data_IF_449219744155
#
_entry.id   IF_449219744155
#
_cell.length_a   1.000
_cell.length_b   1.000
_cell.length_c   1.000
_cell.angle_alpha   90.00
_cell.angle_beta   90.00
_cell.angle_gamma   90.00
#
_symmetry.space_group_name_H-M   'P 1'
#
loop_
_entity.id
_entity.type
_entity.pdbx_description
1 polymer ?
#
# COMPACT_ATOMS: atom_id res chain seq x y z
N UNK A 1 -0.47 -10.71 13.26
CA UNK A 1 1.14 -10.16 13.62
C UNK A 1 1.98 -11.29 14.15
N UNK A 2 1.24 -11.76 15.33
CA UNK A 2 1.84 -12.47 16.80
C UNK A 2 1.80 -14.20 16.02
N UNK A 3 1.20 -14.80 15.41
CA UNK A 3 1.34 -15.99 14.54
C UNK A 3 1.76 -15.84 13.18
N UNK A 4 2.00 -14.69 12.57
CA UNK A 4 3.10 -14.74 10.72
C UNK A 4 4.31 -15.25 11.03
N UNK A 5 5.15 -14.54 12.61
CA UNK A 5 6.25 -14.72 13.10
C UNK A 5 6.50 -15.89 13.97
N UNK A 6 7.06 -17.04 13.47
CA UNK A 6 7.57 -17.72 15.02
C UNK A 6 8.73 -17.00 14.94
N UNK A 7 9.25 -16.56 16.74
CA UNK A 7 10.34 -16.25 17.06
C UNK A 7 11.15 -17.14 17.46
N UNK A 8 10.75 -18.38 18.29
CA UNK A 8 11.98 -19.51 18.42
C UNK A 8 12.75 -19.74 17.30
N UNK A 9 11.66 -20.37 16.46
CA UNK A 9 12.14 -20.79 14.35
C UNK A 9 12.90 -19.41 14.15
N UNK A 10 12.95 -18.52 14.03
CA UNK A 10 13.58 -17.39 13.97
C UNK A 10 14.77 -17.42 14.13
N UNK A 11 15.03 -17.26 15.47
CA UNK A 11 15.97 -17.41 16.53
C UNK A 11 17.07 -18.00 16.25
N UNK A 12 16.37 -19.87 15.81
CA UNK A 12 17.40 -20.67 15.44
C UNK A 12 17.61 -20.68 13.97
N UNK A 13 16.59 -20.33 13.36
CA UNK A 13 17.43 -19.99 11.87
C UNK A 13 18.29 -18.73 11.35
N UNK A 14 18.20 -17.52 11.95
CA UNK A 14 19.57 -16.69 12.41
C UNK A 14 20.92 -17.20 12.94
N UNK A 15 20.71 -17.91 14.11
CA UNK A 15 21.94 -18.49 14.73
C UNK A 15 22.32 -19.63 13.60
N UNK A 16 21.65 -20.33 12.46
CA UNK A 16 22.19 -21.34 11.94
C UNK A 16 22.91 -20.45 10.85
N UNK A 17 22.16 -19.33 10.62
CA UNK A 17 22.55 -18.35 9.17
C UNK A 17 23.90 -17.51 9.92
N UNK A 18 23.95 -17.03 10.91
CA UNK A 18 25.72 -16.76 11.49
C UNK A 18 26.69 -17.90 11.67
N UNK A 19 26.28 -18.74 11.73
CA UNK A 19 27.29 -19.81 11.66
C UNK A 19 27.89 -20.00 10.36
N UNK A 20 26.93 -20.14 9.54
CA UNK A 20 26.78 -20.18 8.29
C UNK A 20 27.72 -19.69 7.00
N UNK A 21 27.55 -18.13 7.70
CA UNK A 21 28.15 -16.60 6.71
C UNK A 21 29.47 -16.14 7.76
N UNK A 22 29.70 -16.97 8.58
CA UNK A 22 31.01 -16.64 9.46
C UNK A 22 30.95 -15.10 9.85
N UNK A 23 32.10 -14.56 10.50
CA UNK A 23 32.33 -13.83 11.27
C UNK A 23 32.72 -12.27 10.31
N UNK A 24 31.52 -12.18 9.29
CA UNK A 24 31.60 -10.99 8.50
C UNK A 24 30.62 -10.04 8.77
N UNK A 25 30.64 -8.77 8.42
CA UNK A 25 29.53 -7.85 9.11
C UNK A 25 28.39 -8.43 8.03
N UNK A 26 27.36 -8.51 8.97
CA UNK A 26 26.03 -8.97 8.86
C UNK A 26 25.17 -7.42 7.71
N UNK A 27 25.24 -7.23 6.50
CA UNK A 27 24.70 -6.80 5.60
C UNK A 27 23.24 -7.31 4.88
N UNK A 28 22.34 -6.63 4.86
CA UNK A 28 21.14 -7.34 3.72
C UNK A 28 21.35 -7.45 2.38
N UNK A 29 22.29 -6.84 1.91
CA UNK A 29 22.93 -7.31 0.58
C UNK A 29 23.44 -8.39 0.61
N UNK A 30 24.90 -9.07 1.97
CA UNK A 30 25.25 -10.36 1.97
C UNK A 30 24.15 -11.40 2.18
N UNK A 31 23.13 -10.63 3.12
CA UNK A 31 22.06 -12.18 3.38
C UNK A 31 21.41 -12.43 2.21
N UNK A 32 21.00 -11.50 1.08
CA UNK A 32 20.38 -11.85 0.20
C UNK A 32 21.28 -13.00 -1.17
N UNK A 33 22.70 -12.53 -0.91
CA UNK A 33 23.22 -13.43 -1.55
C UNK A 33 23.98 -14.68 -1.43
N UNK A 34 23.56 -14.77 -0.36
CA UNK A 34 23.85 -15.94 0.60
C UNK A 34 22.90 -16.53 0.24
N UNK A 35 21.43 -16.03 0.96
CA UNK A 35 20.23 -16.78 0.27
C UNK A 35 20.04 -17.46 -0.91
N UNK A 36 20.44 -16.46 -2.17
CA UNK A 36 20.16 -16.76 -3.27
C UNK A 36 21.43 -17.79 -3.60
N UNK A 37 22.16 -17.86 -3.58
CA UNK A 37 23.47 -18.93 -3.62
C UNK A 37 22.97 -20.40 -3.28
N UNK A 38 22.09 -20.14 -2.06
CA UNK A 38 21.58 -22.06 -1.43
C UNK A 38 20.82 -22.50 -2.62
N UNK A 39 20.91 -23.58 -2.80
CA UNK A 39 19.52 -24.68 -3.09
C UNK A 39 17.99 -24.69 -2.87
N UNK A 40 17.22 -24.96 -3.76
CA UNK A 40 15.57 -25.15 -2.82
C UNK A 40 15.73 -25.20 -2.14
N UNK A 41 16.21 -26.61 -1.10
CA UNK A 41 16.04 -27.91 -0.21
C UNK A 41 16.52 -26.86 0.63
N UNK A 42 17.91 -25.78 0.82
CA UNK A 42 18.35 -25.58 1.73
C UNK A 42 17.39 -24.35 2.34
N UNK A 43 16.87 -23.66 1.32
CA UNK A 43 15.96 -22.30 1.40
C UNK A 43 15.17 -22.61 2.48
N UNK A 44 14.68 -23.77 2.14
CA UNK A 44 13.18 -23.98 3.17
C UNK A 44 13.45 -24.29 4.77
N UNK A 45 15.27 -24.07 5.07
CA UNK A 45 15.30 -24.32 6.09
C UNK A 45 15.89 -22.78 6.69
N UNK A 46 15.64 -22.03 5.78
CA UNK A 46 15.44 -20.49 6.25
C UNK A 46 14.07 -19.68 5.76
N UNK A 47 13.23 -20.70 6.11
CA UNK A 47 11.67 -19.64 5.30
C UNK A 47 11.63 -18.46 6.36
N UNK A 48 11.69 -18.23 7.29
CA UNK A 48 11.25 -17.48 7.99
C UNK A 48 12.12 -15.68 8.36
N UNK A 49 13.25 -16.21 8.38
CA UNK A 49 14.21 -14.80 7.52
C UNK A 49 14.43 -14.48 5.95
N UNK A 50 13.91 -15.78 5.17
CA UNK A 50 13.32 -15.09 3.88
C UNK A 50 12.30 -14.46 4.33
N UNK A 51 10.85 -14.41 4.71
CA UNK A 51 9.76 -13.79 4.83
C UNK A 51 10.35 -12.38 5.80
N UNK A 52 11.28 -12.70 6.46
CA UNK A 52 12.15 -11.25 7.09
C UNK A 52 12.23 -10.39 6.32
N UNK A 53 13.19 -10.78 5.25
CA UNK A 53 14.19 -10.11 4.17
C UNK A 53 13.02 -9.44 3.00
N UNK A 54 11.87 -10.45 2.54
CA UNK A 54 11.05 -9.42 1.98
C UNK A 54 10.39 -8.59 2.92
N UNK A 55 9.89 -8.77 3.98
CA UNK A 55 9.36 -7.53 4.56
C UNK A 55 10.14 -6.41 4.84
N UNK A 56 11.38 -6.74 4.82
CA UNK A 56 12.47 -5.40 5.02
C UNK A 56 12.52 -4.58 4.09
N UNK A 57 12.44 -5.86 2.30
CA UNK A 57 12.90 -5.18 1.33
C UNK A 57 11.36 -4.44 0.59
N UNK A 58 10.22 -4.74 1.42
CA UNK A 58 9.12 -3.70 0.80
C UNK A 58 8.48 -3.07 2.36
N UNK A 59 8.93 -2.78 3.28
CA UNK A 59 8.65 -1.71 3.83
C UNK A 59 8.88 -0.69 3.57
N UNK A 60 10.07 0.01 2.95
CA UNK A 60 10.32 1.11 1.99
C UNK A 60 9.03 1.62 0.98
N UNK A 61 8.93 0.59 0.68
CA UNK A 61 8.12 0.52 -0.56
C UNK A 61 6.68 0.99 0.39
N UNK A 62 6.18 0.44 0.88
CA UNK A 62 4.64 0.34 1.38
C UNK A 62 4.66 1.85 2.55
N UNK A 63 5.67 2.12 3.73
CA UNK A 63 5.98 3.25 3.76
C UNK A 63 6.22 4.70 2.83
N UNK A 64 6.22 4.73 2.44
CA UNK A 64 6.27 5.69 0.94
C UNK A 64 5.13 6.12 -0.17
N UNK A 65 4.47 5.05 0.23
CA UNK A 65 2.80 4.67 -0.20
C UNK A 65 2.15 5.26 0.82
N UNK A 66 1.88 4.77 2.05
CA UNK A 66 0.77 5.44 2.73
C UNK A 66 1.07 6.45 3.20
N UNK A 67 2.72 6.91 3.40
CA UNK A 67 3.16 8.79 3.67
C UNK A 67 2.49 9.12 2.70
N UNK A 68 2.24 8.91 1.18
CA UNK A 68 1.85 9.56 -0.15
C UNK A 68 0.37 9.62 0.19
N UNK A 69 -0.29 8.58 0.75
CA UNK A 69 -1.71 8.23 0.93
C UNK A 69 -2.35 8.95 2.15
N UNK A 70 -1.70 9.66 2.98
CA UNK A 70 -1.48 10.45 4.35
C UNK A 70 -1.45 11.75 4.09
N UNK A 71 -0.42 12.02 3.45
CA UNK A 71 -0.40 13.46 2.76
C UNK A 71 -0.97 14.20 2.09
N UNK A 72 -1.98 12.73 0.62
CA UNK A 72 -2.89 12.98 -0.50
C UNK A 72 -4.36 13.56 0.68
N UNK A 73 -4.47 12.81 1.53
CA UNK A 73 -5.68 12.72 2.75
C UNK A 73 -5.36 14.08 3.21
N UNK A 74 -4.84 14.01 3.65
CA UNK A 74 -4.28 15.58 4.81
C UNK A 74 -4.36 16.85 4.04
N UNK A 75 -4.02 16.81 2.48
CA UNK A 75 -4.92 17.67 1.53
C UNK A 75 -6.15 18.05 0.83
N UNK A 76 -6.21 16.70 0.84
CA UNK A 76 -8.02 16.95 0.51
C UNK A 76 -8.61 17.53 1.70
N UNK A 77 -8.32 17.25 3.02
CA UNK A 77 -9.21 17.23 4.31
C UNK A 77 -9.10 19.09 4.37
N UNK A 78 -7.87 19.19 3.99
CA UNK A 78 -6.95 21.08 4.55
C UNK A 78 -7.72 21.62 3.56
N UNK A 79 -7.51 21.35 2.39
CA UNK A 79 -8.03 22.50 1.32
C UNK A 79 -9.44 22.68 1.40
N UNK A 80 -10.24 21.69 1.57
CA UNK A 80 -11.93 21.47 1.39
C UNK A 80 -12.05 22.36 3.21
N UNK A 81 -11.83 22.64 3.92
CA UNK A 81 -11.81 22.79 5.05
C UNK A 81 -13.24 22.24 6.01
N UNK A 82 -13.85 20.85 5.49
CA UNK A 82 -15.31 20.66 5.37
C UNK A 82 -15.05 19.72 6.22
N UNK A 83 -16.32 19.88 7.26
CA UNK A 83 -16.45 18.60 7.88
C UNK A 83 -17.42 17.54 7.15
N UNK A 84 -16.45 16.47 6.70
CA UNK A 84 -16.94 15.79 5.56
C UNK A 84 -17.42 14.18 6.37
N UNK A 85 -18.63 13.91 5.93
CA UNK A 85 -18.39 12.38 6.71
C UNK A 85 -17.24 11.40 6.17
N UNK A 86 -17.27 10.45 7.18
CA UNK A 86 -16.08 9.29 6.58
C UNK A 86 -16.53 8.74 5.74
N UNK A 87 -17.81 8.29 4.98
CA UNK A 87 -18.01 8.06 3.49
C UNK A 87 -17.93 8.92 2.50
N UNK A 88 -17.66 9.81 2.40
CA UNK A 88 -17.79 11.03 1.39
C UNK A 88 -15.91 10.75 1.57
N UNK A 89 -15.21 11.07 2.43
CA UNK A 89 -13.86 11.82 2.63
C UNK A 89 -13.17 10.35 1.81
N UNK A 90 -13.80 8.85 1.95
CA UNK A 90 -12.94 7.76 1.25
C UNK A 90 -13.59 8.19 -0.57
N UNK A 91 -14.95 8.63 -0.90
CA UNK A 91 -14.73 8.64 -2.25
C UNK A 91 -14.06 9.37 -2.58
N UNK A 92 -14.16 10.78 -2.01
CA UNK A 92 -13.40 11.61 -2.95
C UNK A 92 -11.43 11.39 -2.52
N UNK A 93 -11.12 10.61 -1.95
CA UNK A 93 -9.47 10.13 -1.91
C UNK A 93 -9.43 9.23 -3.08
N UNK A 94 -10.63 7.82 -3.59
CA UNK A 94 -10.50 7.21 -4.15
C UNK A 94 -10.70 8.03 -5.81
N UNK A 95 -10.98 9.21 -5.74
CA UNK A 95 -11.03 10.17 -7.11
C UNK A 95 -10.09 10.35 -7.20
N UNK A 96 -9.00 10.78 -6.15
CA UNK A 96 -7.78 11.48 -6.14
C UNK A 96 -6.56 10.42 -6.20
N UNK A 97 -6.61 9.75 -5.66
CA UNK A 97 -5.72 8.33 -6.04
C UNK A 97 -5.85 7.77 -7.65
N UNK A 98 -7.05 7.88 -8.10
CA UNK A 98 -7.01 7.08 -9.50
C UNK A 98 -7.82 8.15 -10.62
N UNK A 99 -6.44 9.92 -9.68
CA UNK A 99 -7.26 11.05 -10.75
C UNK A 99 -7.34 10.75 -12.57
N UNK A 100 -6.11 9.88 -12.83
CA UNK A 100 -5.56 9.50 -14.54
C UNK A 100 -6.73 8.80 -14.89
N UNK A 101 -7.56 7.85 -14.57
CA UNK A 101 -8.90 7.77 -15.01
C UNK A 101 -9.77 7.91 -14.81
N UNK A 102 -10.15 8.96 -13.59
CA UNK A 102 -10.94 9.56 -12.84
C UNK A 102 -11.32 11.49 -14.30
N UNK A 103 -9.98 11.82 -14.57
CA UNK A 103 -10.03 12.24 -15.63
C UNK A 103 -10.50 12.46 -17.41
N UNK A 104 -10.31 10.72 -17.66
CA UNK A 104 -11.15 10.06 -19.00
C UNK A 104 -12.88 10.48 -18.84
N UNK A 105 -13.14 10.43 -17.73
CA UNK A 105 -14.65 10.44 -17.14
C UNK A 105 -15.16 11.70 -17.68
N UNK A 106 -16.50 11.23 -18.80
CA UNK A 106 -17.12 12.35 -19.34
C UNK A 106 -18.12 13.06 -18.31
N UNK A 107 -17.77 14.43 -17.95
CA UNK A 107 -18.44 15.34 -16.89
C UNK A 107 -20.11 15.69 -17.04
N UNK A 108 -19.79 16.01 -18.59
CA UNK A 108 -21.39 16.38 -18.85
C UNK A 108 -22.37 15.23 -18.97
N UNK A 109 -22.00 14.19 -19.38
CA UNK A 109 -22.73 12.73 -18.78
C UNK A 109 -23.24 12.24 -17.83
N UNK A 110 -21.93 12.54 -16.69
CA UNK A 110 -22.15 12.43 -15.16
C UNK A 110 -23.04 13.43 -14.38
N UNK A 111 -22.70 14.73 -14.89
CA UNK A 111 -23.96 15.59 -14.51
C UNK A 111 -25.57 15.64 -14.89
N UNK A 112 -25.42 15.39 -16.15
CA UNK A 112 -26.99 15.03 -16.07
C UNK A 112 -26.96 13.75 -15.94
N UNK A 113 -26.01 12.68 -15.83
CA UNK A 113 -27.00 11.45 -14.64
C UNK A 113 -27.26 11.99 -13.55
N UNK A 114 -26.71 12.91 -12.71
CA UNK A 114 -27.23 13.68 -11.59
C UNK A 114 -28.21 14.17 -11.21
N UNK A 115 -28.41 15.13 -11.98
CA UNK A 115 -29.98 16.10 -12.36
C UNK A 115 -30.99 14.93 -12.95
N UNK A 116 -31.15 14.13 -13.86
CA UNK A 116 -32.19 13.16 -14.36
C UNK A 116 -32.21 12.25 -12.89
N UNK A 117 -31.16 11.85 -11.90
CA UNK A 117 -31.90 10.99 -10.85
C UNK A 117 -32.69 11.57 -10.15
N UNK A 118 -33.25 12.84 -9.81
CA UNK A 118 -34.11 12.99 -9.50
C UNK A 118 -34.94 14.39 -9.68
N UNK A 119 -36.32 14.32 -9.71
CA UNK A 119 -37.09 15.42 -10.30
C UNK A 119 -37.06 17.56 -9.58
N UNK A 120 -36.40 17.25 -8.65
CA UNK A 120 -36.33 18.07 -8.30
C UNK A 120 -34.31 19.10 -8.41
N UNK A 121 -33.99 17.92 -8.42
CA UNK A 121 -32.52 18.07 -9.39
C UNK A 121 -32.78 18.83 -10.60
N UNK A 122 -33.62 17.73 -11.54
CA UNK A 122 -33.89 18.19 -12.64
C UNK A 122 -34.02 19.81 -13.21
N UNK A 123 -35.32 20.55 -11.93
CA UNK A 123 -35.99 21.42 -12.25
C UNK A 123 -34.70 22.53 -11.60
N UNK A 124 -34.00 22.18 -10.67
CA UNK A 124 -33.06 22.99 -9.82
C UNK A 124 -31.67 22.97 -11.26
N UNK A 125 -31.13 22.26 -11.45
CA UNK A 125 -29.23 22.25 -12.30
C UNK A 125 -29.76 22.27 -13.76
N UNK A 126 -30.93 21.84 -14.46
CA UNK A 126 -31.95 21.29 -15.76
C UNK A 126 -30.80 20.56 -16.28
N UNK A 127 -30.91 20.43 -17.62
CA UNK A 127 -29.62 19.79 -18.68
C UNK A 127 -28.69 20.71 -18.92
N UNK A 128 -27.39 20.21 -18.38
CA UNK A 128 -25.96 20.48 -19.13
C UNK A 128 -25.84 19.78 -20.72
N UNK A 129 -25.07 20.65 -21.36
CA UNK A 129 -24.96 20.99 -22.51
C UNK A 129 -23.56 21.47 -22.97
#
# INVERSE_FOLDING_TARGET
YKEDLDKERLATQLNVLYANMGAGPVRLKNVVTFLKSLGQGQRHLYSMVMTLVELILVMPATNAISERSFSALRRVKTWLRSTMKQSRLNWCMVLHVHNDETDKLDLLKIANKFTMHNDSRKKIFGRFS
#
